data_IF_889087609586
#
_entry.id   IF_889087609586
#
_cell.length_a   1.000
_cell.length_b   1.000
_cell.length_c   1.000
_cell.angle_alpha   90.00
_cell.angle_beta   90.00
_cell.angle_gamma   90.00
#
_symmetry.space_group_name_H-M   'P 1'
#
loop_
_entity.id
_entity.type
_entity.pdbx_description
1 polymer ?
#
# COMPACT_ATOMS: atom_id res chain seq x y z
N UNK A 1 -4.56 -6.19 -15.69
CA UNK A 1 -5.20 -5.56 -14.92
C UNK A 1 -4.90 -6.20 -13.87
N UNK A 2 -4.83 -5.30 -12.67
CA UNK A 2 -3.86 -5.35 -11.43
C UNK A 2 -5.39 -6.36 -10.39
N UNK A 3 -4.75 -7.10 -9.61
CA UNK A 3 -5.51 -7.46 -8.75
C UNK A 3 -5.10 -7.77 -7.04
N UNK A 4 -5.87 -7.04 -6.32
CA UNK A 4 -5.54 -7.21 -4.86
C UNK A 4 -6.48 -8.34 -4.68
N UNK A 5 -6.08 -9.15 -3.46
CA UNK A 5 -7.23 -9.99 -2.84
C UNK A 5 -6.95 -9.77 -1.50
N UNK A 6 -8.65 -10.24 -1.04
CA UNK A 6 -9.12 -10.52 0.39
C UNK A 6 -9.17 -12.16 0.83
N UNK A 7 -9.99 -11.70 2.27
CA UNK A 7 -9.87 -13.30 2.83
C UNK A 7 -11.55 -13.68 2.06
N UNK A 8 -11.62 -15.19 1.82
CA UNK A 8 -12.69 -15.89 1.03
C UNK A 8 -13.09 -15.60 -0.02
N UNK A 9 -11.97 -15.27 -0.91
CA UNK A 9 -12.29 -14.99 -2.15
C UNK A 9 -12.48 -13.69 -2.66
N UNK A 10 -12.60 -13.20 -1.91
CA UNK A 10 -12.85 -11.42 -2.48
C UNK A 10 -11.75 -11.26 -2.68
N UNK A 11 -11.93 -10.25 -3.84
CA UNK A 11 -10.83 -9.44 -4.74
C UNK A 11 -11.23 -8.14 -5.38
N UNK A 12 -10.25 -7.07 -5.05
CA UNK A 12 -10.55 -5.86 -6.03
C UNK A 12 -9.79 -5.54 -7.29
N UNK A 13 -10.40 -5.60 -8.63
CA UNK A 13 -9.57 -5.63 -9.54
C UNK A 13 -9.83 -4.25 -10.10
N UNK A 14 -8.23 -3.80 -10.59
CA UNK A 14 -8.26 -2.37 -11.29
C UNK A 14 -7.85 -2.51 -12.40
N UNK A 15 -7.76 -1.27 -12.96
CA UNK A 15 -7.13 -0.96 -14.01
C UNK A 15 -6.51 -0.28 -14.00
N UNK A 16 -4.87 -0.23 -14.87
CA UNK A 16 -3.27 0.21 -14.76
C UNK A 16 -3.91 1.69 -14.09
N UNK A 17 -4.53 3.01 -15.02
CA UNK A 17 -4.65 3.73 -14.02
C UNK A 17 -5.45 3.54 -12.83
N UNK A 18 -6.48 3.07 -12.45
CA UNK A 18 -6.92 2.93 -11.54
C UNK A 18 -5.85 2.33 -9.99
N UNK A 19 -5.19 1.91 -10.33
CA UNK A 19 -4.47 1.03 -9.53
C UNK A 19 -3.18 2.16 -9.30
N UNK A 20 -2.66 2.93 -10.25
CA UNK A 20 -1.72 4.00 -10.32
C UNK A 20 -2.36 5.20 -9.18
N UNK A 21 -3.41 5.58 -9.73
CA UNK A 21 -4.15 7.07 -8.16
C UNK A 21 -4.07 5.86 -7.02
N UNK A 22 -4.39 4.54 -6.70
CA UNK A 22 -4.46 3.61 -5.99
C UNK A 22 -3.35 4.08 -4.90
N UNK A 23 -2.38 3.59 -5.27
CA UNK A 23 -1.11 3.65 -4.84
C UNK A 23 -0.81 5.05 -4.42
N UNK A 24 -0.69 6.05 -5.00
CA UNK A 24 -0.55 7.40 -4.69
C UNK A 24 -1.47 7.97 -3.58
N UNK A 25 -2.58 7.34 -3.72
CA UNK A 25 -2.88 8.18 -2.03
C UNK A 25 -3.21 6.86 -1.15
N UNK A 26 -2.60 5.81 -0.77
CA UNK A 26 -1.98 5.20 0.18
C UNK A 26 -0.61 5.68 0.22
N UNK A 27 0.04 5.92 -0.77
CA UNK A 27 1.74 6.71 -0.51
C UNK A 27 1.84 7.59 0.71
N UNK A 28 0.73 8.62 0.37
CA UNK A 28 0.72 9.51 0.65
C UNK A 28 -0.02 9.56 2.38
N UNK A 29 -0.85 9.13 2.58
CA UNK A 29 -1.53 8.44 4.29
C UNK A 29 -0.16 7.42 4.61
N UNK A 30 0.12 6.28 3.80
CA UNK A 30 1.32 5.42 4.83
C UNK A 30 2.64 6.20 5.09
N UNK A 31 2.94 7.42 4.44
CA UNK A 31 4.22 8.55 4.97
C UNK A 31 3.46 9.34 5.80
N UNK A 32 2.64 9.25 6.13
CA UNK A 32 2.37 10.45 7.06
C UNK A 32 2.29 9.33 8.22
N UNK A 33 1.90 7.90 8.24
CA UNK A 33 1.30 7.48 9.46
C UNK A 33 2.77 6.24 9.89
N UNK A 34 3.48 5.93 9.20
CA UNK A 34 4.55 4.99 9.38
C UNK A 34 5.58 5.17 10.36
N UNK A 35 5.42 4.40 11.55
CA UNK A 35 6.49 4.35 12.52
C UNK A 35 6.87 3.06 13.23
N UNK A 36 6.10 2.34 13.06
CA UNK A 36 6.60 0.91 13.32
C UNK A 36 7.60 -0.17 12.46
N UNK A 37 8.19 -0.87 12.60
CA UNK A 37 9.09 -1.89 11.63
C UNK A 37 7.95 -2.64 10.47
N UNK A 38 7.20 -3.10 10.89
CA UNK A 38 6.14 -3.63 9.94
C UNK A 38 5.63 -2.18 9.12
N UNK A 39 5.27 -0.99 9.34
CA UNK A 39 4.81 -0.44 7.92
C UNK A 39 5.76 0.29 7.43
N UNK A 40 7.10 0.43 7.75
CA UNK A 40 8.12 0.56 6.63
C UNK A 40 8.01 -0.66 5.25
N UNK A 41 7.59 -1.58 6.20
CA UNK A 41 7.86 -2.70 5.18
C UNK A 41 6.35 -2.71 4.17
N UNK A 42 5.61 -2.48 4.80
CA UNK A 42 4.14 -2.20 4.04
C UNK A 42 4.37 -1.03 3.36
N UNK A 43 5.27 0.25 3.76
CA UNK A 43 5.25 1.10 2.55
C UNK A 43 6.06 0.58 1.58
N UNK A 44 7.08 0.31 1.29
CA UNK A 44 7.94 -0.86 1.09
C UNK A 44 7.43 -1.29 -0.01
N UNK A 45 6.40 -2.12 0.10
CA UNK A 45 5.37 -2.71 -0.48
C UNK A 45 4.72 -2.28 -1.75
N UNK A 46 3.73 -1.40 -0.95
CA UNK A 46 3.35 -0.08 -2.05
C UNK A 46 4.04 0.38 -3.16
N UNK A 47 5.82 0.95 -2.37
CA UNK A 47 6.27 1.18 -3.78
C UNK A 47 6.71 0.15 -4.80
N UNK A 48 6.56 -1.06 -4.36
CA UNK A 48 6.78 -2.62 -5.53
C UNK A 48 5.34 -2.41 -6.22
N UNK A 49 4.00 -1.67 -6.36
CA UNK A 49 2.84 -1.68 -7.15
C UNK A 49 2.77 -0.40 -7.63
N UNK A 50 4.48 0.48 -7.63
CA UNK A 50 4.34 1.77 -8.85
C UNK A 50 4.46 0.63 -10.58
N UNK A 51 3.85 0.74 -11.04
CA UNK A 51 3.53 0.40 -12.57
C UNK A 51 5.06 1.21 -13.58
N UNK A 52 4.75 2.61 -13.19
CA UNK A 52 6.13 3.31 -13.94
C UNK A 52 7.27 2.62 -14.06
N UNK A 53 7.32 1.89 -12.72
CA UNK A 53 9.26 1.10 -12.71
C UNK A 53 8.81 -0.65 -12.57
N UNK A 54 7.42 -1.23 -12.21
CA UNK A 54 7.29 -3.14 -12.72
C UNK A 54 6.92 -2.65 -13.79
N UNK A 55 6.02 -2.05 -14.72
CA UNK A 55 5.55 -2.37 -15.67
C UNK A 55 3.69 -2.33 -15.54
N UNK A 56 3.25 -2.42 -16.63
CA UNK A 56 1.88 -2.31 -16.33
C UNK A 56 1.12 -3.66 -16.83
N UNK A 57 0.01 -4.00 -15.48
CA UNK A 57 -0.75 -5.45 -15.40
C UNK A 57 0.13 -6.86 -14.37
N UNK A 58 1.39 -6.24 -13.90
CA UNK A 58 1.96 -7.37 -12.71
C UNK A 58 1.94 -7.00 -11.19
N UNK A 59 1.06 -5.63 -11.18
CA UNK A 59 1.18 -5.56 -9.77
C UNK A 59 -0.44 -5.87 -8.99
N UNK A 60 -0.30 -5.98 -7.66
CA UNK A 60 -1.01 -6.19 -7.03
C UNK A 60 -0.91 -7.76 -5.72
N UNK A 61 -1.84 -7.82 -4.69
CA UNK A 61 -1.14 -8.59 -3.67
C UNK A 61 -2.28 -9.16 -2.64
N UNK A 62 -2.20 -10.55 -2.19
CA UNK A 62 -3.28 -10.69 -1.37
C UNK A 62 -2.95 -10.36 0.43
N UNK A 63 -4.29 -9.85 0.69
CA UNK A 63 -4.25 -9.76 2.20
C UNK A 63 -3.49 -11.08 2.70
N UNK A 64 -4.31 -12.83 2.45
CA UNK A 64 -3.42 -13.96 2.75
C UNK A 64 -2.05 -13.65 2.35
N UNK A 65 -1.29 -13.14 1.60
CA UNK A 65 -0.02 -12.85 1.13
C UNK A 65 0.82 -12.32 2.37
N UNK A 66 0.28 -11.33 2.90
CA UNK A 66 0.95 -10.40 4.03
C UNK A 66 1.47 -11.66 5.53
N UNK A 67 2.78 -10.84 5.49
CA UNK A 67 3.29 -11.16 7.06
C UNK A 67 3.14 -10.49 7.64
N UNK A 68 1.35 -10.97 8.40
CA UNK A 68 0.65 -9.73 9.60
C UNK A 68 1.59 -9.83 10.95
N UNK A 69 3.10 -10.61 10.82
CA UNK A 69 3.55 -11.12 12.79
C UNK A 69 3.29 -12.44 13.19
N UNK A 70 3.73 -12.39 14.09
CA UNK A 70 4.07 -14.37 14.54
C UNK A 70 3.26 -13.91 15.76
N UNK A 71 2.50 -12.85 16.22
CA UNK A 71 1.76 -12.42 17.56
C UNK A 71 0.47 -12.44 17.46
N UNK A 72 -0.59 -12.90 18.17
CA UNK A 72 -1.88 -12.22 17.77
C UNK A 72 -1.54 -10.67 18.07
N UNK A 73 -1.20 -9.88 18.56
CA UNK A 73 -0.47 -8.42 19.03
C UNK A 73 0.05 -7.70 17.86
N UNK A 74 0.93 -8.57 17.37
CA UNK A 74 1.79 -7.76 16.16
C UNK A 74 0.35 -8.13 14.91
N UNK A 75 0.08 -9.13 14.89
CA UNK A 75 -1.69 -9.04 13.29
C UNK A 75 -2.15 -7.90 13.78
N UNK A 76 -2.60 -7.95 14.87
CA UNK A 76 -3.87 -6.66 15.87
C UNK A 76 -3.29 -5.59 15.44
N UNK A 77 -1.70 -5.46 15.87
CA UNK A 77 -1.48 -3.94 15.30
C UNK A 77 -1.11 -3.66 13.72
N UNK A 78 -0.45 -4.69 12.95
CA UNK A 78 -0.49 -4.47 11.35
C UNK A 78 -2.13 -3.99 10.98
N UNK A 79 -2.73 -4.98 11.30
CA UNK A 79 -4.67 -4.19 10.66
C UNK A 79 -5.06 -3.41 11.14
N UNK A 80 -5.04 -2.95 12.26
CA UNK A 80 -5.07 -1.70 12.93
C UNK A 80 -4.38 -0.66 12.63
N UNK A 81 -3.45 -0.42 12.16
CA UNK A 81 -2.72 0.50 11.15
C UNK A 81 -2.99 0.44 9.54
N UNK A 82 -2.84 -0.59 8.78
CA UNK A 82 -3.90 -0.42 7.56
C UNK A 82 -4.89 0.07 7.49
N UNK A 83 -5.50 -0.43 8.77
CA UNK A 83 -7.33 0.51 8.54
C UNK A 83 -6.85 2.18 8.81
N UNK A 84 -6.29 2.41 9.94
CA UNK A 84 -5.91 4.12 9.81
C UNK A 84 -5.32 4.64 8.60
N UNK A 85 -4.39 3.66 7.67
CA UNK A 85 -3.65 4.19 6.50
C UNK A 85 -5.04 4.50 5.75
N UNK A 86 -6.07 3.39 5.35
CA UNK A 86 -7.30 3.58 4.52
C UNK A 86 -8.03 4.65 5.25
N UNK A 87 -8.48 5.02 6.29
CA UNK A 87 -9.01 6.01 6.74
C UNK A 87 -8.74 7.60 6.54
N UNK A 88 -7.07 7.82 6.46
CA UNK A 88 -6.59 8.80 6.16
C UNK A 88 -6.68 8.88 4.87
N UNK A 89 -6.61 7.89 4.46
CA UNK A 89 -6.53 7.90 2.24
C UNK A 89 -7.89 8.90 2.52
N UNK A 90 -9.11 7.66 2.81
CA UNK A 90 -10.46 8.28 2.60
C UNK A 90 -11.22 9.54 2.86
N UNK A 91 -10.32 10.52 4.27
CA UNK A 91 -10.14 11.52 4.51
C UNK A 91 -9.51 12.33 3.39
N UNK A 92 -9.63 12.52 2.17
CA UNK A 92 -8.56 13.13 1.07
C UNK A 92 -7.41 13.80 1.96
N UNK A 93 -6.57 12.93 2.58
CA UNK A 93 -5.41 13.60 2.84
C UNK A 93 -3.99 13.61 1.85
N UNK A 94 -3.83 14.84 1.71
CA UNK A 94 -2.82 15.62 0.75
C UNK A 94 -3.46 15.51 -0.77
N UNK A 95 -4.46 15.10 -1.22
CA UNK A 95 -5.04 14.83 -2.22
C UNK A 95 -5.20 15.84 -3.11
N UNK A 96 -4.64 16.79 -2.91
CA UNK A 96 -4.71 18.56 -3.54
C UNK A 96 -3.46 18.67 -4.01
N UNK A 97 -2.28 17.88 -3.52
CA UNK A 97 -0.58 17.71 -4.15
C UNK A 97 -0.98 16.97 -5.26
N UNK A 98 -1.81 15.94 -5.78
CA UNK A 98 -1.57 15.44 -6.66
C UNK A 98 -1.86 16.41 -7.82
N UNK A 99 -1.33 16.16 -9.60
CA UNK A 99 -1.58 17.16 -10.62
C UNK A 99 -2.98 16.57 -11.41
N UNK A 100 -3.93 15.29 -11.04
CA UNK A 100 -5.10 14.67 -11.12
C UNK A 100 -6.16 15.16 -10.31
N UNK A 101 -7.13 15.17 -10.79
CA UNK A 101 -8.03 14.73 -9.25
C UNK A 101 -8.32 12.77 -9.36
N UNK A 102 -8.70 12.14 -8.35
CA UNK A 102 -8.58 10.72 -8.22
C UNK A 102 -9.76 10.14 -8.80
N UNK A 103 -11.00 10.61 -9.34
CA UNK A 103 -12.32 10.41 -9.15
C UNK A 103 -13.41 8.51 -8.36
N UNK A 104 -12.06 7.76 -8.91
CA UNK A 104 -12.26 6.55 -8.58
C UNK A 104 -12.07 5.84 -7.47
N UNK A 105 -10.60 6.54 -6.70
CA UNK A 105 -9.55 6.27 -5.50
C UNK A 105 -10.50 5.71 -4.23
N UNK A 106 -11.71 6.61 -4.11
CA UNK A 106 -13.02 6.23 -2.36
C UNK A 106 -13.61 5.20 -3.08
N UNK A 107 -13.70 5.14 -4.28
CA UNK A 107 -14.53 3.36 -4.29
C UNK A 107 -13.65 2.21 -4.15
N UNK A 108 -12.14 2.46 -4.92
CA UNK A 108 -11.13 1.49 -4.70
C UNK A 108 -10.77 1.21 -2.53
N UNK A 109 -10.99 2.42 -1.83
CA UNK A 109 -10.63 2.31 -0.58
C UNK A 109 -11.75 2.14 0.13
N UNK A 110 -12.86 2.49 0.46
CA UNK A 110 -14.44 1.24 0.82
C UNK A 110 -14.24 0.14 0.28
N UNK A 111 -13.87 -0.36 -0.87
CA UNK A 111 -14.08 -2.00 -1.29
C UNK A 111 -12.49 -2.40 -0.51
N UNK A 112 -11.99 -1.64 -0.68
CA UNK A 112 -10.10 -2.36 -0.01
C UNK A 112 -10.60 -2.55 1.96
N UNK A 113 -10.83 -1.45 2.28
CA UNK A 113 -11.02 -1.27 3.52
C UNK A 113 -12.20 -2.36 4.13
N UNK A 114 -13.37 -2.57 3.18
CA UNK A 114 -13.97 -3.45 3.45
C UNK A 114 -13.53 -4.93 3.38
N UNK A 115 -12.78 -5.25 2.80
CA UNK A 115 -11.91 -6.87 2.73
C UNK A 115 -11.22 -7.12 3.89
N UNK A 116 -10.32 -5.71 3.91
CA UNK A 116 -9.38 -5.77 5.15
C UNK A 116 -10.17 -5.88 7.00
N UNK A 117 -11.12 -5.48 6.49
CA UNK A 117 -11.76 -5.26 7.74
C UNK A 117 -12.46 -6.61 8.10
N UNK A 118 -12.69 -7.14 7.18
CA UNK A 118 -13.70 -8.34 7.33
C UNK A 118 -12.68 -9.55 7.69
N UNK A 119 -11.58 -9.28 6.88
CA UNK A 119 -9.72 -10.13 7.07
C UNK A 119 -9.61 -10.63 8.32
N UNK A 120 -9.48 -12.35 8.67
CA UNK A 120 -9.07 -12.20 9.32
C UNK A 120 -7.46 -12.42 9.77
N UNK A 121 -6.29 -12.03 9.90
CA UNK A 121 -5.26 -12.07 9.98
C UNK A 121 -4.10 -13.56 10.39
N UNK A 122 -5.15 -14.32 11.47
CA UNK A 122 -4.84 -15.55 12.09
C UNK A 122 -4.31 -16.55 10.96
N UNK A 123 -5.60 -16.15 10.02
CA UNK A 123 -5.94 -17.18 8.43
C UNK A 123 -5.10 -17.10 7.64
N UNK A 124 -4.06 -16.10 7.54
CA UNK A 124 -2.95 -15.54 6.48
C UNK A 124 -1.83 -16.33 6.69
N UNK A 125 -1.33 -17.16 5.18
CA UNK A 125 -0.19 -17.85 5.08
C UNK A 125 0.70 -16.90 4.44
N UNK A 126 1.55 -16.55 4.97
CA UNK A 126 2.73 -15.56 4.54
C UNK A 126 3.27 -16.25 3.10
N UNK A 127 2.83 -15.26 2.05
CA UNK A 127 3.87 -15.33 1.01
C UNK A 127 5.15 -15.22 1.25
N UNK A 128 6.27 -16.12 0.93
CA UNK A 128 7.22 -16.07 0.74
C UNK A 128 7.61 -14.83 -0.10
N UNK A 129 8.12 -13.16 0.70
CA UNK A 129 8.67 -12.69 -0.26
C UNK A 129 7.64 -11.61 -0.97
N UNK A 130 6.49 -11.45 -0.42
CA UNK A 130 5.41 -10.65 -0.70
C UNK A 130 5.35 -9.68 0.17
N UNK A 131 5.36 -9.29 1.25
CA UNK A 131 6.00 -8.14 2.20
C UNK A 131 7.68 -7.95 2.44
N UNK A 132 8.08 -6.92 2.18
CA UNK A 132 9.41 -6.50 2.05
C UNK A 132 9.93 -7.17 3.40
N UNK A 133 11.48 -7.96 3.85
CA UNK A 133 12.00 -8.14 4.74
C UNK A 133 12.58 -6.51 5.80
N UNK A 134 12.66 -6.33 6.94
CA UNK A 134 13.19 -5.52 7.53
C UNK A 134 14.31 -4.60 6.83
N UNK A 135 15.22 -5.57 6.19
CA UNK A 135 16.18 -4.78 5.50
C UNK A 135 16.09 -3.83 4.33
N UNK A 136 14.61 -4.29 3.74
CA UNK A 136 14.04 -3.39 2.21
C UNK A 136 13.08 -2.92 2.47
N UNK A 137 12.91 -2.63 4.23
CA UNK A 137 12.10 -1.78 4.52
C UNK A 137 12.04 -0.08 3.90
N UNK A 138 10.83 1.14 4.05
CA UNK A 138 10.96 2.00 2.82
C UNK A 138 11.19 3.00 4.48
N UNK A 139 12.51 3.21 4.83
CA UNK A 139 12.98 3.98 5.87
C UNK A 139 13.29 5.60 4.95
N UNK A 140 13.67 5.63 4.20
CA UNK A 140 14.59 6.85 3.36
C UNK A 140 13.22 7.77 3.28
N UNK A 141 12.82 9.05 2.53
CA UNK A 141 12.00 9.80 2.10
C UNK A 141 12.45 10.78 1.10
N UNK A 142 11.95 10.97 0.20
CA UNK A 142 11.64 11.57 -0.70
C UNK A 142 11.06 13.25 0.19
N UNK A 143 13.05 14.20 0.40
CA UNK A 143 12.31 15.44 0.62
C UNK A 143 11.31 16.10 -0.48
N UNK A 144 11.33 16.28 -1.74
CA UNK A 144 10.41 16.90 -2.60
C UNK A 144 9.23 16.64 -2.33
N UNK A 145 9.01 15.25 -2.57
CA UNK A 145 7.63 14.63 -2.17
C UNK A 145 6.83 14.49 -0.45
N UNK A 146 7.99 14.74 0.46
CA UNK A 146 7.58 14.26 1.72
C UNK A 146 6.41 12.41 1.85
N UNK A 147 7.15 11.65 1.03
CA UNK A 147 6.68 10.34 1.19
C UNK A 147 7.98 9.69 1.31
N UNK A 148 7.59 8.35 1.79
CA UNK A 148 8.46 7.40 1.84
C UNK A 148 8.99 7.29 0.91
N UNK A 149 10.54 6.81 0.28
CA UNK A 149 10.86 6.35 -0.60
C UNK A 149 11.08 4.44 -0.91
N UNK A 150 11.33 4.55 -1.98
CA UNK A 150 11.39 3.20 -2.88
C UNK A 150 12.92 2.35 -2.46
N UNK A 151 14.16 2.98 -1.60
CA UNK A 151 15.07 2.51 -1.21
C UNK A 151 14.87 1.31 -0.41
N UNK A 152 15.16 -0.09 -1.25
CA UNK A 152 16.32 -0.04 -1.46
C UNK A 152 16.32 0.04 -3.12
N UNK A 153 15.21 -0.66 -3.33
CA UNK A 153 14.75 -0.62 -4.79
C UNK A 153 14.89 0.37 -6.20
N UNK A 154 14.41 1.55 -6.04
CA UNK A 154 14.56 2.46 -6.61
C UNK A 154 14.89 4.01 -5.96
N UNK A 155 15.47 4.83 -6.75
CA UNK A 155 16.07 5.95 -6.38
C UNK A 155 15.33 6.68 -6.22
N UNK A 156 14.49 7.31 -6.56
CA UNK A 156 12.94 7.72 -6.44
C UNK A 156 11.94 7.25 -5.77
N UNK A 157 11.21 8.18 -5.13
CA UNK A 157 9.67 7.77 -4.87
C UNK A 157 8.56 7.67 -5.91
N UNK A 158 7.15 7.56 -5.89
CA UNK A 158 6.47 6.91 -6.98
C UNK A 158 5.91 8.35 -7.24
N UNK A 159 5.99 9.57 -6.83
CA UNK A 159 5.55 10.75 -7.57
C UNK A 159 7.02 11.21 -8.30
N UNK A 160 8.18 10.96 -8.18
CA UNK A 160 9.19 11.02 -9.12
C UNK A 160 9.06 10.89 -10.07
N UNK A 161 9.31 9.39 -10.00
CA UNK A 161 8.78 8.13 -11.42
C UNK A 161 7.58 8.67 -12.21
N UNK A 162 6.56 9.34 -11.71
CA UNK A 162 5.24 9.99 -12.17
C UNK A 162 5.48 11.24 -12.95
N UNK A 163 6.46 11.72 -12.67
CA UNK A 163 6.79 13.09 -13.18
C UNK A 163 6.29 14.01 -12.69
N UNK A 164 5.73 14.07 -11.71
CA UNK A 164 4.69 14.98 -10.69
C UNK A 164 5.63 16.15 -9.54
#
# INVERSE_FOLDING_TARGET
>A
MNVFGGGGGRYLEMTNGGTAVFVDVLMLAVSALAHEPWDFRFAALLTLQDQNMMGRGVVGFGLAELDWGDTPQERAAAKDFLLRVLDLALSRHRWEELTYEPPRAEGYLRTYRAMVEEFDPATARAGTGVLPGPRDAAMASCVRHRVLDALPFWEACVFCTAGV
#
